data_IF_484151316506
#
_entry.id   IF_484151316506
#
_cell.length_a   1.000
_cell.length_b   1.000
_cell.length_c   1.000
_cell.angle_alpha   90.00
_cell.angle_beta   90.00
_cell.angle_gamma   90.00
#
_symmetry.space_group_name_H-M   'P 1'
#
loop_
_entity.id
_entity.type
_entity.pdbx_description
1 polymer ?
#
# COMPACT_ATOMS: atom_id res chain seq x y z
N UNK A 1 19.49 -2.35 31.10
CA UNK A 1 18.37 -1.45 30.89
C UNK A 1 18.39 -1.32 29.68
N UNK A 2 17.64 -1.71 28.53
CA UNK A 2 16.53 -1.66 27.00
C UNK A 2 16.33 -0.39 27.25
N UNK A 3 17.25 0.51 26.16
CA UNK A 3 16.41 1.93 25.85
C UNK A 3 15.20 1.67 25.60
N UNK A 4 14.24 2.95 25.54
CA UNK A 4 13.02 2.98 24.39
C UNK A 4 12.99 3.04 23.31
N UNK A 5 14.44 3.47 22.50
CA UNK A 5 14.42 3.86 21.38
C UNK A 5 14.77 1.95 20.79
N UNK A 6 15.50 1.11 21.47
CA UNK A 6 15.82 -0.39 20.99
C UNK A 6 14.42 -1.24 21.19
N UNK A 7 13.60 -0.37 22.24
CA UNK A 7 12.35 -1.36 22.19
C UNK A 7 11.38 -1.03 20.90
N UNK A 8 11.47 0.50 20.63
CA UNK A 8 10.72 0.29 19.59
C UNK A 8 11.30 -0.23 18.19
N UNK A 9 12.90 0.01 18.15
CA UNK A 9 13.20 -0.62 16.97
C UNK A 9 12.99 -2.34 16.97
N UNK A 10 12.49 -3.34 17.62
CA UNK A 10 12.40 -4.36 17.89
C UNK A 10 11.00 -4.38 17.50
N UNK A 11 10.07 -3.63 17.85
CA UNK A 11 8.47 -4.10 17.75
C UNK A 11 8.08 -3.68 16.33
N UNK A 12 9.49 -2.60 15.37
CA UNK A 12 8.90 -2.50 14.57
C UNK A 12 9.38 -3.48 13.56
N UNK A 13 10.44 -4.14 13.48
CA UNK A 13 11.38 -4.90 12.52
C UNK A 13 11.41 -6.67 12.79
N UNK A 14 10.93 -6.85 13.79
CA UNK A 14 10.58 -8.28 14.71
C UNK A 14 9.42 -8.83 13.33
N UNK A 15 8.17 -7.90 13.23
CA UNK A 15 7.16 -8.63 12.41
C UNK A 15 7.87 -9.32 11.25
N UNK A 16 8.96 -8.57 10.74
CA UNK A 16 9.28 -8.92 9.16
C UNK A 16 10.21 -10.15 9.11
N UNK A 17 10.34 -10.47 10.41
CA UNK A 17 11.81 -11.70 11.00
C UNK A 17 10.92 -12.58 10.87
N UNK A 18 9.55 -13.02 11.60
CA UNK A 18 9.26 -13.88 12.54
C UNK A 18 8.38 -14.58 12.06
N UNK A 19 7.59 -14.24 11.67
CA UNK A 19 6.08 -14.95 11.30
C UNK A 19 5.24 -15.14 9.82
N UNK A 20 6.14 -14.49 9.21
CA UNK A 20 5.72 -14.43 7.77
C UNK A 20 5.90 -15.72 6.85
N UNK A 21 6.93 -16.42 7.10
CA UNK A 21 7.09 -17.88 6.56
C UNK A 21 7.07 -18.67 6.33
N UNK A 22 6.08 -19.27 7.25
CA UNK A 22 5.75 -20.67 7.21
C UNK A 22 3.84 -21.19 7.55
N UNK A 23 3.19 -19.71 7.15
CA UNK A 23 1.38 -19.80 7.77
C UNK A 23 0.61 -19.41 5.97
N UNK A 24 1.78 -19.03 5.09
CA UNK A 24 0.62 -19.20 3.97
C UNK A 24 0.76 -20.77 3.28
N UNK A 25 -0.65 -21.22 3.47
CA UNK A 25 -1.01 -22.59 3.03
C UNK A 25 -0.32 -22.75 1.53
N UNK A 26 0.39 -23.86 1.68
CA UNK A 26 0.85 -24.35 0.07
C UNK A 26 0.00 -24.21 -0.95
N UNK A 27 -1.19 -24.01 -0.88
CA UNK A 27 -2.56 -24.18 -2.08
C UNK A 27 -2.38 -22.51 -2.66
N UNK A 28 -2.02 -21.33 -2.24
CA UNK A 28 -1.64 -20.29 -2.73
C UNK A 28 -1.05 -19.94 -3.94
N UNK A 29 0.38 -20.34 -3.23
CA UNK A 29 1.23 -20.74 -4.29
C UNK A 29 1.59 -20.47 -5.77
N UNK A 30 0.37 -21.06 -6.66
CA UNK A 30 -0.22 -21.39 -7.95
C UNK A 30 -0.79 -20.16 -8.16
N UNK A 31 -1.07 -19.14 -7.69
CA UNK A 31 -2.38 -18.13 -7.95
C UNK A 31 -1.05 -16.85 -8.59
N UNK A 32 -1.65 -16.48 -9.92
CA UNK A 32 -0.50 -14.94 -10.54
C UNK A 32 -1.30 -14.01 -9.36
N UNK A 33 0.04 -13.16 -9.60
CA UNK A 33 0.21 -12.05 -7.96
C UNK A 33 -0.58 -11.12 -8.17
N UNK A 34 -1.69 -11.36 -7.34
CA UNK A 34 -3.10 -10.18 -6.95
C UNK A 34 -3.00 -8.77 -6.60
N UNK A 35 -1.78 -8.34 -6.49
CA UNK A 35 -1.31 -7.53 -5.51
C UNK A 35 -2.02 -7.42 -4.08
N UNK A 36 -2.50 -8.23 -3.62
CA UNK A 36 -2.87 -8.37 -2.45
C UNK A 36 -2.12 -8.68 -1.13
N UNK A 37 -0.78 -8.56 -1.46
CA UNK A 37 0.24 -8.20 -0.46
C UNK A 37 0.36 -9.43 -0.06
N UNK A 38 -0.15 -10.62 0.05
CA UNK A 38 -0.06 -11.55 0.65
C UNK A 38 1.01 -12.58 0.33
N UNK A 39 1.93 -12.60 -0.55
CA UNK A 39 2.99 -13.17 -1.42
C UNK A 39 4.29 -12.11 -1.70
N UNK A 40 4.81 -12.46 -1.00
CA UNK A 40 6.13 -12.11 -1.61
C UNK A 40 7.90 -12.38 -0.91
N UNK A 41 8.44 -12.79 -2.46
CA UNK A 41 9.50 -13.36 -2.37
C UNK A 41 10.83 -12.22 -2.13
N UNK A 42 11.46 -12.09 -0.81
CA UNK A 42 12.45 -10.91 -0.31
C UNK A 42 14.04 -11.39 -0.90
N UNK A 43 14.33 -10.40 -1.84
CA UNK A 43 16.21 -10.43 -1.94
C UNK A 43 16.59 -10.05 -0.66
N UNK A 44 17.65 -10.25 -0.22
CA UNK A 44 18.29 -10.10 0.45
C UNK A 44 18.86 -8.09 1.20
N UNK A 45 18.68 -7.66 -0.26
CA UNK A 45 19.28 -5.91 -0.40
C UNK A 45 18.07 -5.45 -0.32
N UNK A 46 17.08 -5.58 -0.40
CA UNK A 46 15.62 -5.38 -0.48
C UNK A 46 14.92 -5.18 0.98
N UNK A 47 15.38 -6.61 1.70
CA UNK A 47 15.21 -6.43 3.38
C UNK A 47 15.66 -5.18 3.77
N UNK A 48 17.22 -5.13 3.82
CA UNK A 48 18.14 -4.36 4.34
C UNK A 48 17.82 -2.97 4.15
N UNK A 49 17.34 -2.54 2.86
CA UNK A 49 16.66 -1.26 1.89
C UNK A 49 15.52 -1.51 2.75
N UNK A 50 14.64 -1.63 3.23
CA UNK A 50 13.30 -1.56 3.79
C UNK A 50 13.85 -1.51 5.45
N UNK A 51 14.18 -2.24 6.36
CA UNK A 51 14.60 -2.14 7.53
C UNK A 51 15.60 -0.62 7.59
N UNK A 52 16.69 -0.13 6.53
CA UNK A 52 17.14 1.34 7.01
C UNK A 52 16.07 2.12 6.90
N UNK A 53 14.88 1.53 5.47
CA UNK A 53 14.24 3.55 5.75
C UNK A 53 13.24 3.40 6.73
N UNK A 54 12.58 2.17 7.46
CA UNK A 54 11.85 2.02 8.97
C UNK A 54 12.86 2.88 9.83
N UNK A 55 14.01 2.33 10.04
CA UNK A 55 14.86 2.77 11.37
C UNK A 55 14.83 4.44 10.82
N UNK A 56 15.57 4.44 10.06
CA UNK A 56 15.61 6.12 9.80
C UNK A 56 14.53 6.69 9.63
N UNK A 57 13.20 6.55 9.54
CA UNK A 57 12.19 7.42 8.96
C UNK A 57 12.69 7.96 7.57
N UNK A 58 12.81 7.78 6.69
CA UNK A 58 13.35 7.97 5.40
C UNK A 58 12.28 7.18 4.47
N UNK A 59 11.86 8.27 3.43
CA UNK A 59 11.08 7.53 2.11
C UNK A 59 11.97 6.43 1.57
N UNK A 60 11.88 5.35 0.85
CA UNK A 60 12.61 4.39 -0.02
C UNK A 60 11.95 4.68 -1.34
N UNK A 61 12.63 4.66 -2.52
CA UNK A 61 12.74 4.57 -3.74
C UNK A 61 13.04 3.15 -4.62
N UNK A 62 12.39 2.73 -4.91
CA UNK A 62 12.24 1.42 -5.68
C UNK A 62 12.46 1.75 -6.96
N UNK A 63 13.34 1.50 -7.79
CA UNK A 63 13.67 1.67 -9.27
C UNK A 63 13.31 -0.47 -9.83
N UNK A 64 13.44 -0.02 -11.04
CA UNK A 64 13.35 -1.17 -11.77
C UNK A 64 12.56 -1.90 -12.82
N UNK A 65 12.87 -2.77 -13.67
CA UNK A 65 11.91 -2.99 -14.97
C UNK A 65 10.12 -2.98 -14.67
N UNK A 66 9.40 -2.92 -15.47
CA UNK A 66 7.84 -3.14 -15.32
C UNK A 66 7.55 -4.09 -15.04
N UNK A 67 7.09 -4.75 -14.28
CA UNK A 67 6.18 -6.20 -13.78
C UNK A 67 7.41 -6.75 -12.85
N UNK A 68 8.41 -5.74 -12.14
CA UNK A 68 9.42 -6.58 -11.26
C UNK A 68 8.84 -6.13 -9.98
N UNK A 69 7.74 -6.31 -9.69
CA UNK A 69 6.69 -6.79 -8.16
C UNK A 69 7.24 -5.21 -7.56
N UNK A 70 7.68 -4.36 -7.85
CA UNK A 70 7.55 -3.15 -7.04
C UNK A 70 6.39 -2.46 -6.15
N UNK A 71 5.39 -2.48 -6.78
CA UNK A 71 4.02 -2.05 -5.66
C UNK A 71 3.51 -3.53 -5.06
N UNK A 72 3.65 -4.38 -5.37
CA UNK A 72 3.22 -5.40 -4.42
C UNK A 72 4.36 -5.84 -3.22
N UNK A 73 5.67 -5.19 -3.55
CA UNK A 73 6.91 -5.20 -2.34
C UNK A 73 5.79 -4.00 -1.21
N UNK A 74 5.78 -2.87 -1.71
CA UNK A 74 4.51 -1.76 -0.91
C UNK A 74 3.29 -2.39 0.13
N UNK A 75 2.47 -2.98 -0.44
CA UNK A 75 1.50 -4.01 -0.47
C UNK A 75 1.53 -4.79 1.02
N UNK A 76 2.74 -5.89 0.27
CA UNK A 76 3.16 -6.83 1.39
C UNK A 76 3.48 -6.16 2.64
N UNK A 77 4.78 -5.10 2.46
CA UNK A 77 5.39 -4.49 3.91
C UNK A 77 4.00 -3.91 4.58
N UNK A 78 3.19 -3.20 3.84
CA UNK A 78 2.01 -2.30 4.56
C UNK A 78 1.15 -3.64 5.50
N UNK A 79 1.21 -4.93 5.34
CA UNK A 79 0.09 -5.61 5.54
C UNK A 79 0.54 -6.38 6.38
N UNK A 80 2.05 -6.96 6.63
CA UNK A 80 3.21 -7.27 7.97
C UNK A 80 3.14 -6.42 8.93
N UNK A 81 3.63 -5.41 8.59
CA UNK A 81 3.53 -4.55 9.64
C UNK A 81 2.07 -3.49 10.36
N UNK A 82 0.89 -4.23 9.44
CA UNK A 82 -0.33 -3.47 9.78
C UNK A 82 -0.85 -2.06 9.43
N UNK A 83 0.15 -1.93 8.89
CA UNK A 83 -0.15 -0.70 8.28
C UNK A 83 -1.23 0.04 7.22
N UNK A 84 -1.77 0.92 7.41
CA UNK A 84 -2.63 1.54 6.18
C UNK A 84 -1.78 1.73 5.14
N UNK A 85 -2.42 0.83 4.06
CA UNK A 85 -1.94 1.22 2.50
C UNK A 85 -2.55 2.15 2.06
N UNK A 86 -2.08 2.56 1.36
CA UNK A 86 -2.49 4.24 0.53
C UNK A 86 -1.36 4.08 -1.27
N UNK A 87 -2.20 3.76 -1.72
CA UNK A 87 -1.72 3.80 -3.43
C UNK A 87 -2.51 4.69 -4.57
N UNK A 88 -0.80 5.58 -4.76
CA UNK A 88 -1.70 6.87 -6.03
C UNK A 88 -0.75 6.76 -7.17
N UNK A 89 -1.18 6.92 -8.29
CA UNK A 89 -0.51 6.88 -9.26
C UNK A 89 -0.20 8.22 -10.01
N UNK A 90 1.20 8.65 -10.04
CA UNK A 90 1.82 9.86 -10.31
C UNK A 90 2.40 10.12 -11.60
N UNK A 91 1.78 11.26 -11.87
CA UNK A 91 2.12 11.26 -13.41
C UNK A 91 2.69 12.57 -13.80
N UNK A 92 3.10 13.19 -14.53
CA UNK A 92 3.52 14.52 -15.00
C UNK A 92 2.17 15.91 -15.33
N UNK A 93 1.42 15.21 -15.08
CA UNK A 93 0.07 16.03 -14.95
C UNK A 93 -0.44 15.75 -13.60
N UNK A 94 0.09 15.49 -12.57
CA UNK A 94 -0.33 15.40 -11.30
C UNK A 94 0.03 16.28 -10.91
N UNK A 95 -0.85 16.97 -10.07
CA UNK A 95 -1.35 17.76 -8.85
C UNK A 95 -0.66 17.71 -7.43
N UNK A 96 -0.04 18.38 -6.31
CA UNK A 96 -0.27 17.92 -5.02
C UNK A 96 -1.39 17.71 -4.17
N UNK A 97 -2.52 18.61 -4.68
CA UNK A 97 -4.10 18.83 -4.61
C UNK A 97 -4.38 17.41 -4.95
N UNK A 98 -3.93 16.48 -5.82
CA UNK A 98 -5.01 15.45 -6.20
C UNK A 98 -4.21 14.39 -5.05
N UNK A 99 -3.79 14.63 -4.27
CA UNK A 99 -3.31 13.92 -3.12
C UNK A 99 -4.27 14.11 -1.77
N UNK A 100 -4.79 15.38 -1.79
CA UNK A 100 -5.63 16.11 -0.73
C UNK A 100 -6.85 15.07 -0.54
N UNK A 101 -7.33 15.08 -1.96
CA UNK A 101 -8.49 14.51 -1.84
C UNK A 101 -9.25 14.04 -3.65
N UNK A 102 -10.30 13.14 -3.81
CA UNK A 102 -10.49 12.47 -5.08
C UNK A 102 -12.10 12.64 -4.74
N UNK A 103 -12.39 13.49 -5.98
CA UNK A 103 -13.64 13.73 -6.35
C UNK A 103 -14.30 13.08 -7.95
N UNK A 104 -15.11 12.06 -7.77
CA UNK A 104 -15.46 11.31 -9.28
C UNK A 104 -16.71 12.22 -9.63
N UNK A 105 -15.69 13.54 -10.90
CA UNK A 105 -16.77 13.85 -11.45
C UNK A 105 -17.29 13.19 -12.73
N UNK A 106 -17.07 11.79 -12.90
CA UNK A 106 -17.87 10.83 -13.75
C UNK A 106 -19.25 10.58 -13.27
N UNK A 107 -18.93 10.14 -12.18
CA UNK A 107 -20.21 9.46 -10.92
C UNK A 107 -21.25 10.14 -10.69
N UNK A 108 -20.62 11.78 -10.45
CA UNK A 108 -21.45 12.88 -10.89
C UNK A 108 -22.38 12.95 -11.26
N UNK A 109 -21.53 13.13 -12.45
CA UNK A 109 -22.28 13.99 -14.02
C UNK A 109 -23.48 12.03 -14.69
N UNK A 110 -23.01 11.25 -14.45
CA UNK A 110 -23.45 9.79 -14.81
C UNK A 110 -25.36 9.69 -14.02
N UNK A 111 -24.51 10.20 -12.49
CA UNK A 111 -26.07 10.61 -11.96
C UNK A 111 -27.19 11.62 -11.79
N UNK A 112 -26.38 12.36 -12.68
CA UNK A 112 -27.11 13.96 -12.95
C UNK A 112 -27.83 13.53 -14.42
N UNK A 113 -27.09 12.63 -14.79
CA UNK A 113 -28.03 12.22 -16.39
C UNK A 113 -29.33 11.11 -16.13
N UNK A 114 -29.02 10.49 -15.00
CA UNK A 114 -29.90 8.85 -14.41
C UNK A 114 -31.29 9.52 -13.45
N UNK A 115 -31.09 10.47 -13.18
CA UNK A 115 -31.70 10.75 -11.61
C UNK A 115 -33.17 11.29 -12.45
N UNK A 116 -34.05 11.09 -11.68
CA UNK A 116 -35.35 10.89 -12.22
C UNK A 116 -36.17 12.29 -11.85
N UNK A 117 -36.95 13.28 -11.95
CA UNK A 117 -38.28 14.43 -11.18
C UNK A 117 -38.51 14.01 -10.12
N UNK A 118 -38.07 14.37 -9.26
CA UNK A 118 -37.88 14.34 -7.43
C UNK A 118 -37.20 13.50 -6.66
N UNK A 119 -35.98 12.30 -7.83
CA UNK A 119 -35.00 11.94 -6.32
C UNK A 119 -34.34 12.78 -5.89
N UNK A 120 -33.99 12.62 -4.47
CA UNK A 120 -32.74 12.97 -4.01
C UNK A 120 -31.31 12.68 -4.49
N UNK A 121 -30.74 13.93 -4.38
CA UNK A 121 -28.70 13.60 -4.84
C UNK A 121 -28.51 13.35 -3.49
N UNK A 122 -27.51 12.33 -4.08
CA UNK A 122 -26.50 11.60 -3.07
C UNK A 122 -25.80 13.05 -2.65
N UNK A 123 -25.21 12.99 -1.38
CA UNK A 123 -24.30 14.11 -1.05
C UNK A 123 -23.00 14.04 -1.69
N UNK A 124 -22.04 14.79 -1.55
CA UNK A 124 -21.02 15.31 -2.36
C UNK A 124 -19.87 14.42 -1.61
N UNK A 125 -19.86 13.90 -0.33
CA UNK A 125 -19.02 12.65 0.31
C UNK A 125 -19.28 11.71 -0.42
N UNK A 126 -19.98 11.09 -1.21
CA UNK A 126 -20.48 9.77 -1.75
C UNK A 126 -20.06 10.01 -3.22
N UNK A 127 -18.97 11.04 -3.42
CA UNK A 127 -18.46 11.67 -4.99
C UNK A 127 -17.18 11.11 -4.58
#
# INVERSE_FOLDING_TARGET
MANESTLIYKSLIEPLRSESLDAVASEELDTPDRRDGRIYDYDPKLQLAVEIALATGRPLLLRGDPGSGKSSVASFIARNLNYRYYEAVITGQSSAQDLLWRYDLVHRLADAQSMAPGEQRRPLSDY
#
